data_IF_475140293611
#
_entry.id   IF_475140293611
#
_cell.length_a   1.000
_cell.length_b   1.000
_cell.length_c   1.000
_cell.angle_alpha   90.00
_cell.angle_beta   90.00
_cell.angle_gamma   90.00
#
_symmetry.space_group_name_H-M   'P 1'
#
loop_
_entity.id
_entity.type
_entity.pdbx_description
1 polymer ?
#
# COMPACT_ATOMS: atom_id res chain seq x y z
N UNK A 1 14.89 -21.32 9.28
CA UNK A 1 13.43 -21.01 9.15
C UNK A 1 13.30 -20.83 7.62
N UNK A 2 12.61 -21.00 6.85
CA UNK A 2 12.07 -20.15 5.44
C UNK A 2 12.20 -18.77 5.60
N UNK A 3 12.66 -18.06 4.67
CA UNK A 3 12.56 -16.58 5.10
C UNK A 3 11.39 -16.15 3.52
N UNK A 4 10.91 -15.62 3.57
CA UNK A 4 9.60 -15.24 2.23
C UNK A 4 9.91 -13.69 2.01
N UNK A 5 10.26 -13.29 0.70
CA UNK A 5 10.71 -12.38 0.54
C UNK A 5 9.89 -11.03 -0.18
N UNK A 6 9.38 -9.93 -0.10
CA UNK A 6 8.51 -9.17 -0.94
C UNK A 6 8.74 -9.13 -2.34
N UNK A 7 7.83 -9.52 -2.88
CA UNK A 7 7.63 -9.59 -4.41
C UNK A 7 8.42 -8.29 -5.35
N UNK A 8 7.82 -7.54 -5.32
CA UNK A 8 8.27 -6.32 -5.87
C UNK A 8 9.56 -5.14 -5.03
N UNK A 9 9.90 -6.06 -4.23
CA UNK A 9 11.44 -5.40 -3.51
C UNK A 9 12.36 -4.56 -4.02
N UNK A 10 12.39 -4.71 -5.54
CA UNK A 10 13.18 -4.10 -6.78
C UNK A 10 12.08 -3.16 -7.18
N UNK A 11 11.34 -2.84 -6.78
CA UNK A 11 10.54 -1.70 -7.83
C UNK A 11 10.84 -0.52 -7.27
N UNK A 12 11.27 0.41 -8.44
CA UNK A 12 12.00 1.90 -8.20
C UNK A 12 10.49 2.76 -8.22
N UNK A 13 10.24 3.47 -7.05
CA UNK A 13 9.00 4.59 -6.97
C UNK A 13 9.87 5.51 -8.11
N UNK A 14 8.93 6.35 -8.59
CA UNK A 14 8.81 7.32 -9.85
C UNK A 14 9.45 8.28 -8.70
N UNK A 15 10.61 8.63 -8.90
CA UNK A 15 11.24 10.58 -8.09
C UNK A 15 10.17 11.42 -8.41
N UNK A 16 9.06 11.73 -9.49
CA UNK A 16 8.10 12.57 -9.61
C UNK A 16 6.55 12.10 -9.36
N UNK A 17 6.82 10.90 -8.05
CA UNK A 17 6.09 10.52 -7.37
C UNK A 17 5.43 11.90 -6.60
N UNK A 18 3.77 11.87 -6.71
CA UNK A 18 2.93 13.23 -5.63
C UNK A 18 2.28 12.36 -4.95
N UNK A 19 1.91 11.36 -5.22
CA UNK A 19 0.87 10.58 -3.95
C UNK A 19 1.72 8.43 -4.21
N UNK A 20 2.01 8.87 -2.66
CA UNK A 20 2.72 7.47 -2.45
C UNK A 20 1.21 6.27 -2.04
N UNK A 21 0.97 5.18 -2.67
CA UNK A 21 0.24 4.78 -2.19
C UNK A 21 0.42 3.07 -1.14
N UNK A 22 0.56 2.86 0.15
CA UNK A 22 1.23 2.49 0.83
C UNK A 22 0.56 0.97 1.01
N UNK A 23 1.10 -0.42 1.00
CA UNK A 23 0.61 -1.45 1.40
C UNK A 23 1.22 -1.82 2.65
N UNK A 24 1.32 -3.56 2.88
CA UNK A 24 1.34 -4.22 3.89
C UNK A 24 2.90 -5.38 2.99
N UNK A 25 2.46 -6.00 2.47
CA UNK A 25 3.33 -6.97 2.21
C UNK A 25 2.56 -7.87 1.05
N UNK A 26 3.78 -8.08 -0.40
CA UNK A 26 3.18 -9.37 -0.98
C UNK A 26 4.11 -10.08 -1.36
N UNK A 27 3.86 -11.40 -0.69
CA UNK A 27 5.22 -12.57 -0.77
C UNK A 27 5.33 -13.31 -2.05
N UNK A 28 6.94 -12.92 -2.43
CA UNK A 28 7.36 -13.71 -3.34
C UNK A 28 7.39 -15.26 -3.47
N UNK A 29 5.63 -15.60 -4.23
CA UNK A 29 5.02 -16.85 -3.82
C UNK A 29 5.35 -16.79 -5.80
N UNK A 30 4.98 -18.11 -6.46
CA UNK A 30 4.82 -18.55 -7.88
C UNK A 30 3.33 -17.96 -8.49
N UNK A 31 2.51 -17.90 -7.18
CA UNK A 31 1.11 -17.32 -7.32
C UNK A 31 0.62 -16.05 -6.97
N UNK A 32 1.77 -15.64 -7.10
CA UNK A 32 1.78 -14.20 -6.60
C UNK A 32 1.32 -13.17 -7.42
N UNK A 33 0.52 -11.80 -7.39
CA UNK A 33 0.04 -10.84 -8.54
C UNK A 33 1.44 -10.30 -9.26
N UNK A 34 1.09 -10.05 -10.93
CA UNK A 34 2.71 -9.47 -11.23
C UNK A 34 2.61 -8.19 -10.92
N UNK A 35 2.05 -7.38 -10.48
CA UNK A 35 2.36 -6.50 -9.98
C UNK A 35 1.18 -5.63 -8.87
N UNK A 36 1.84 -4.70 -7.88
CA UNK A 36 0.87 -4.29 -6.56
C UNK A 36 -0.90 -4.51 -6.62
N UNK A 37 -1.25 -5.09 -5.82
CA UNK A 37 -2.99 -5.18 -5.78
C UNK A 37 -3.57 -5.92 -6.70
N UNK A 38 -2.53 -6.85 -7.55
CA UNK A 38 -2.93 -7.40 -9.03
C UNK A 38 -4.03 -8.33 -8.48
N UNK A 39 -4.12 -9.39 -7.09
CA UNK A 39 -5.02 -10.32 -6.92
C UNK A 39 -6.68 -9.87 -7.30
N UNK A 40 -7.15 -11.05 -7.43
CA UNK A 40 -8.55 -10.96 -8.32
C UNK A 40 -9.54 -10.05 -7.33
N UNK A 41 -9.70 -10.84 -6.00
CA UNK A 41 -10.13 -10.14 -4.97
C UNK A 41 -9.45 -8.47 -4.17
N UNK A 42 -9.03 -8.11 -4.46
CA UNK A 42 -8.23 -6.88 -4.56
C UNK A 42 -8.83 -5.70 -5.71
N UNK A 43 -9.52 -4.74 -4.97
CA UNK A 43 -10.32 -3.63 -5.57
C UNK A 43 -9.81 -2.67 -5.58
N UNK A 44 -8.60 -2.45 -5.55
CA UNK A 44 -7.73 -1.41 -5.79
C UNK A 44 -7.65 -0.37 -7.08
N UNK A 45 -7.58 -1.34 -7.97
CA UNK A 45 -7.57 -0.95 -9.81
C UNK A 45 -8.96 -0.78 -10.17
N UNK A 46 -10.06 -0.69 -9.20
CA UNK A 46 -11.29 -0.43 -9.44
C UNK A 46 -11.22 1.14 -8.44
N UNK A 47 -11.46 0.90 -7.38
CA UNK A 47 -11.78 2.46 -6.33
C UNK A 47 -10.63 3.42 -7.17
N UNK A 48 -9.44 3.47 -7.04
CA UNK A 48 -8.17 4.36 -7.20
C UNK A 48 -8.92 4.92 -8.42
N UNK A 49 -9.14 4.87 -9.72
CA UNK A 49 -9.35 5.47 -10.95
C UNK A 49 -10.56 6.09 -10.77
N UNK A 50 -11.81 5.31 -10.17
CA UNK A 50 -12.68 6.28 -10.17
C UNK A 50 -12.61 7.52 -8.85
N UNK A 51 -11.89 7.22 -7.84
CA UNK A 51 -11.93 8.73 -7.75
C UNK A 51 -11.53 9.77 -8.56
N UNK A 52 -11.25 9.95 -9.54
CA UNK A 52 -10.75 10.28 -10.20
C UNK A 52 -11.87 10.52 -11.70
N UNK A 53 -12.96 9.76 -11.44
CA UNK A 53 -13.99 9.51 -12.38
C UNK A 53 -13.35 8.95 -13.81
N UNK A 54 -12.66 8.54 -13.50
CA UNK A 54 -12.32 6.98 -14.64
C UNK A 54 -13.02 5.94 -14.27
N UNK A 55 -13.39 4.74 -15.47
CA UNK A 55 -13.21 4.05 -15.90
C UNK A 55 -12.23 2.64 -14.54
N UNK A 56 -12.60 1.79 -14.06
CA UNK A 56 -11.86 0.69 -12.98
C UNK A 56 -11.06 0.25 -14.06
N UNK A 57 -9.92 0.40 -13.75
CA UNK A 57 -8.80 -0.27 -14.55
C UNK A 57 -8.07 -1.94 -13.93
N UNK A 58 -9.49 -2.46 -13.15
CA UNK A 58 -8.96 -3.98 -12.54
C UNK A 58 -8.79 -4.74 -13.56
N UNK A 59 -9.39 -5.30 -14.91
CA UNK A 59 -9.09 -6.14 -15.52
C UNK A 59 -8.24 -5.32 -16.59
N UNK A 60 -7.78 -4.13 -16.66
CA UNK A 60 -6.48 -3.51 -17.72
C UNK A 60 -5.38 -4.19 -17.40
N UNK A 61 -4.38 -3.87 -18.64
CA UNK A 61 -3.10 -4.65 -18.46
C UNK A 61 -2.54 -3.78 -17.95
N UNK A 62 -1.22 -3.82 -17.59
CA UNK A 62 -0.10 -3.42 -16.36
C UNK A 62 0.25 -2.12 -17.33
N UNK A 63 0.41 -2.25 -18.65
CA UNK A 63 1.12 -0.69 -19.16
C UNK A 63 -0.42 0.47 -19.07
N UNK A 64 -1.69 -0.18 -18.77
CA UNK A 64 -3.06 0.97 -18.65
C UNK A 64 -2.55 1.89 -17.22
N UNK A 65 -2.38 0.38 -16.36
CA UNK A 65 -2.08 0.88 -15.17
C UNK A 65 -1.07 2.30 -14.79
N UNK A 66 0.05 1.52 -15.41
CA UNK A 66 1.66 2.08 -15.12
C UNK A 66 0.82 3.90 -16.15
N UNK A 67 0.13 3.98 -16.92
CA UNK A 67 0.21 4.77 -17.77
C UNK A 67 -1.01 5.80 -16.49
N UNK A 68 -2.19 5.25 -16.12
CA UNK A 68 -2.85 5.93 -15.14
C UNK A 68 -1.68 6.32 -13.73
N UNK A 69 -0.61 5.53 -13.30
CA UNK A 69 0.37 6.27 -12.56
C UNK A 69 1.14 7.42 -12.87
N UNK A 70 1.36 7.38 -13.92
CA UNK A 70 2.40 8.33 -14.53
C UNK A 70 0.98 9.66 -14.51
N UNK A 71 -0.09 9.53 -15.18
CA UNK A 71 -0.51 10.66 -15.45
C UNK A 71 -1.04 11.60 -13.65
N UNK A 72 -1.07 10.74 -13.40
CA UNK A 72 -1.89 11.09 -11.55
C UNK A 72 -0.44 11.17 -10.80
N UNK A 73 1.16 11.10 -11.33
CA UNK A 73 1.85 10.85 -10.53
C UNK A 73 1.81 9.57 -8.80
N UNK A 74 0.87 9.29 -9.05
CA UNK A 74 1.33 7.91 -8.36
C UNK A 74 1.48 7.00 -7.96
N UNK A 75 2.40 5.78 -6.92
CA UNK A 75 3.09 5.16 -6.73
C UNK A 75 3.06 4.01 -5.76
N UNK A 76 3.55 2.94 -5.45
CA UNK A 76 3.05 2.29 -4.41
C UNK A 76 4.63 1.47 -4.10
N UNK A 77 4.20 1.60 -2.48
CA UNK A 77 5.33 0.67 -1.84
C UNK A 77 4.49 -0.31 -0.90
N UNK A 78 5.16 -1.09 -0.15
CA UNK A 78 4.83 -2.43 1.20
C UNK A 78 5.99 -1.77 1.89
N UNK A 79 5.35 -1.97 3.20
CA UNK A 79 6.13 -1.72 4.23
C UNK A 79 7.21 -2.72 4.91
N UNK A 80 6.59 -3.83 4.40
CA UNK A 80 7.17 -5.11 5.22
C UNK A 80 8.53 -6.11 4.00
N UNK A 81 9.83 -5.97 3.95
CA UNK A 81 10.93 -6.29 3.28
C UNK A 81 10.48 -7.62 2.98
N UNK A 82 10.95 -8.68 4.12
CA UNK A 82 10.50 -9.81 4.28
C UNK A 82 9.81 -10.60 5.50
N UNK A 83 9.52 -11.78 5.64
CA UNK A 83 9.56 -12.73 6.55
C UNK A 83 10.43 -13.60 7.06
N UNK A 84 10.24 -14.03 8.25
CA UNK A 84 10.66 -15.06 8.48
C UNK A 84 10.06 -16.09 9.38
N UNK A 85 9.59 -16.96 9.05
CA UNK A 85 8.80 -18.11 9.44
C UNK A 85 8.96 -19.60 9.76
N UNK A 86 8.44 -20.24 10.12
CA UNK A 86 8.65 -21.75 10.78
C UNK A 86 8.11 -22.47 9.29
N UNK A 87 9.31 -23.70 8.82
CA UNK A 87 9.07 -24.49 7.83
C UNK A 87 7.27 -25.17 7.90
N UNK A 88 6.88 -24.84 6.50
CA UNK A 88 5.46 -25.35 6.43
C UNK A 88 4.92 -24.47 6.43
N UNK A 89 4.69 -23.53 6.83
CA UNK A 89 3.76 -22.03 7.17
C UNK A 89 3.74 -21.09 6.01
N UNK A 90 4.44 -21.25 5.12
CA UNK A 90 4.93 -20.10 4.04
C UNK A 90 3.80 -19.87 3.33
N UNK A 91 2.61 -20.37 3.53
CA UNK A 91 1.05 -20.08 2.74
C UNK A 91 0.21 -19.03 4.01
N UNK A 92 0.45 -19.01 4.96
CA UNK A 92 0.54 -18.38 6.04
C UNK A 92 -0.34 -16.83 5.85
N UNK A 93 -1.12 -16.46 5.35
CA UNK A 93 -1.32 -14.97 5.20
C UNK A 93 -2.28 -14.24 6.12
N UNK A 94 -2.35 -14.82 7.59
CA UNK A 94 -3.10 -14.04 8.54
C UNK A 94 -2.19 -12.86 9.05
N UNK A 95 -3.26 -11.71 9.41
CA UNK A 95 -1.82 -10.56 9.50
C UNK A 95 -1.01 -10.54 10.75
N UNK A 96 -2.00 -11.18 12.00
CA UNK A 96 -1.21 -11.49 13.25
C UNK A 96 -0.21 -12.18 13.08
N UNK A 97 -0.06 -13.78 12.19
CA UNK A 97 0.93 -14.20 11.46
C UNK A 97 1.96 -13.02 11.00
N UNK A 98 1.84 -12.34 9.92
CA UNK A 98 2.27 -11.99 8.94
C UNK A 98 3.21 -10.93 9.80
N UNK A 99 2.72 -9.92 11.14
CA UNK A 99 2.95 -9.26 11.86
C UNK A 99 4.19 -9.98 12.88
N UNK A 100 4.08 -10.97 13.36
CA UNK A 100 4.52 -11.53 14.49
C UNK A 100 6.05 -12.23 13.84
N UNK A 101 5.91 -12.24 12.42
CA UNK A 101 7.10 -12.90 11.87
C UNK A 101 7.78 -12.08 10.70
N UNK A 102 7.33 -10.41 10.92
CA UNK A 102 8.29 -9.77 9.97
C UNK A 102 9.90 -9.76 10.92
N UNK A 103 11.00 -9.73 9.53
CA UNK A 103 12.26 -10.28 9.84
C UNK A 103 12.80 -8.73 9.50
N UNK A 104 12.08 -8.19 8.29
CA UNK A 104 13.01 -7.21 8.07
C UNK A 104 11.88 -6.13 7.58
N UNK A 105 11.97 -4.78 7.97
CA UNK A 105 11.17 -3.56 7.60
C UNK A 105 11.98 -3.10 5.93
N UNK A 106 11.03 -2.36 5.54
CA UNK A 106 11.72 -1.83 4.50
C UNK A 106 12.15 -0.40 4.61
N UNK A 107 12.80 0.63 4.49
CA UNK A 107 13.08 1.69 4.76
C UNK A 107 12.02 3.15 4.24
N UNK A 108 10.95 2.53 4.17
CA UNK A 108 9.95 3.92 3.92
C UNK A 108 10.77 5.37 4.29
N UNK A 109 10.97 5.45 5.50
CA UNK A 109 11.79 6.89 5.57
C UNK A 109 12.85 7.32 4.57
N UNK A 110 13.72 6.40 4.25
CA UNK A 110 14.28 6.92 3.26
C UNK A 110 14.29 7.41 2.09
N UNK A 111 13.06 6.07 1.75
CA UNK A 111 12.39 6.39 0.43
C UNK A 111 11.38 7.69 0.47
N UNK A 112 10.86 7.81 1.65
CA UNK A 112 10.02 9.35 1.28
C UNK A 112 11.18 10.83 1.12
N UNK A 113 12.13 10.45 1.87
CA UNK A 113 13.34 11.56 1.89
C UNK A 113 14.24 11.56 0.16
N UNK A 114 13.88 10.34 -0.49
CA UNK A 114 14.45 10.36 -1.82
C UNK A 114 13.48 11.02 -2.83
N UNK A 115 12.24 11.45 -2.42
CA UNK A 115 10.92 11.61 -3.22
C UNK A 115 10.66 13.10 -2.60
N UNK A 116 11.31 14.19 -3.97
CA UNK A 116 11.47 15.67 -3.57
C UNK A 116 9.92 16.35 -4.04
N UNK A 117 8.96 15.71 -4.39
CA UNK A 117 7.43 16.15 -4.97
C UNK A 117 6.70 15.30 -4.16
N UNK A 118 6.86 14.70 -2.81
CA UNK A 118 5.84 13.62 -2.26
C UNK A 118 5.08 14.70 -1.74
N UNK A 119 3.74 14.86 -1.68
CA UNK A 119 2.57 15.53 -1.33
C UNK A 119 1.79 14.45 -0.33
N UNK A 120 1.24 13.23 -0.54
CA UNK A 120 0.52 12.61 0.07
C UNK A 120 1.13 10.93 0.51
N UNK A 121 0.60 10.32 1.57
CA UNK A 121 0.97 8.98 1.62
C UNK A 121 -0.61 8.83 2.20
N UNK A 122 -1.14 7.39 1.40
CA UNK A 122 -2.36 6.76 1.80
C UNK A 122 -1.87 4.97 2.28
N UNK A 123 -1.95 5.04 3.37
CA UNK A 123 -2.47 3.47 3.93
C UNK A 123 -3.46 2.63 3.91
N UNK A 124 -3.12 1.58 2.90
CA UNK A 124 -4.47 1.01 2.55
C UNK A 124 -4.94 -0.02 3.13
N UNK A 125 -4.99 0.21 4.63
CA UNK A 125 -5.53 -0.63 5.60
C UNK A 125 -5.77 0.80 6.97
N UNK A 126 -7.55 0.62 7.48
CA UNK A 126 -7.73 1.19 8.25
C UNK A 126 -7.63 0.51 10.15
N UNK A 127 -7.04 -0.51 10.25
CA UNK A 127 -7.19 -0.86 11.67
C UNK A 127 -5.94 -1.41 11.84
N UNK A 128 -5.09 -1.22 13.19
CA UNK A 128 -4.23 -2.37 13.54
C UNK A 128 -4.87 -3.57 14.67
N UNK A 129 -5.99 -4.09 14.50
CA UNK A 129 -6.63 -5.69 15.32
C UNK A 129 -5.15 -6.41 15.49
N UNK A 130 -4.92 -6.70 16.46
CA UNK A 130 -3.72 -8.08 16.11
C UNK A 130 -2.30 -7.98 15.63
N UNK A 131 -1.81 -6.63 15.11
CA UNK A 131 -0.93 -6.38 14.41
C UNK A 131 -0.35 -5.13 14.89
N UNK A 132 0.52 -5.12 16.16
CA UNK A 132 0.98 -4.16 17.47
C UNK A 132 2.51 -3.70 16.14
N UNK A 133 3.11 -4.61 15.58
CA UNK A 133 4.19 -4.23 15.39
C UNK A 133 4.28 -3.43 14.07
N UNK A 134 3.54 -3.56 12.71
CA UNK A 134 2.55 -2.77 11.71
C UNK A 134 2.23 -1.41 12.37
N UNK A 135 1.29 -1.76 13.15
CA UNK A 135 0.97 -0.41 13.77
C UNK A 135 2.28 0.83 14.54
N UNK A 136 3.35 0.21 15.22
CA UNK A 136 4.61 1.13 15.28
C UNK A 136 5.20 1.67 14.20
N UNK A 137 5.30 0.88 13.23
CA UNK A 137 6.32 1.10 11.82
C UNK A 137 5.13 2.12 11.34
N UNK A 138 3.68 2.01 10.69
CA UNK A 138 2.77 3.02 10.25
C UNK A 138 2.98 4.45 11.03
N UNK A 139 3.25 4.34 12.48
CA UNK A 139 3.07 5.51 13.51
C UNK A 139 4.37 6.15 13.21
N UNK A 140 5.53 5.35 13.33
CA UNK A 140 7.29 5.96 12.53
C UNK A 140 7.16 7.00 11.71
N UNK A 141 6.32 6.21 10.30
CA UNK A 141 6.41 6.36 9.17
C UNK A 141 5.32 8.03 9.31
N UNK A 142 4.37 8.21 9.82
CA UNK A 142 3.18 8.92 9.60
C UNK A 142 3.81 10.13 10.53
N UNK A 143 4.46 10.47 11.48
CA UNK A 143 5.17 11.32 12.15
C UNK A 143 6.29 11.43 11.11
N UNK A 144 6.93 10.78 10.65
CA UNK A 144 7.97 11.45 9.50
C UNK A 144 7.57 12.51 8.48
N UNK A 145 6.24 11.79 7.76
CA UNK A 145 5.48 12.43 7.29
C UNK A 145 4.85 13.95 7.99
N UNK A 146 4.35 13.91 9.12
CA UNK A 146 4.39 15.44 9.58
C UNK A 146 4.91 16.27 9.78
N UNK A 147 6.47 16.07 9.83
CA UNK A 147 7.23 16.66 10.33
C UNK A 147 7.97 17.49 8.81
N UNK A 148 7.25 16.34 8.05
CA UNK A 148 7.65 16.97 6.76
C UNK A 148 6.45 17.63 5.65
N UNK A 149 5.42 17.87 6.35
CA UNK A 149 4.50 18.41 6.32
C UNK A 149 3.72 17.69 5.00
N UNK A 150 4.06 16.56 4.98
CA UNK A 150 3.49 15.39 3.94
C UNK A 150 2.10 14.93 4.36
N UNK A 151 1.13 14.71 3.78
CA UNK A 151 -0.10 14.47 4.55
C UNK A 151 -0.41 12.73 3.94
N UNK A 152 -0.51 12.09 5.38
CA UNK A 152 -0.56 11.03 5.65
C UNK A 152 -2.11 10.45 6.15
N UNK A 153 -2.86 9.55 5.41
CA UNK A 153 -3.87 9.26 5.71
C UNK A 153 -3.97 7.42 5.77
N UNK A 154 -5.29 6.88 6.45
CA UNK A 154 -5.27 5.46 6.49
C UNK A 154 -6.87 5.55 5.09
N UNK A 155 -6.83 4.75 4.24
CA UNK A 155 -7.58 4.10 4.13
C UNK A 155 -8.80 2.65 3.81
N UNK A 156 -9.64 2.77 3.98
CA UNK A 156 -10.72 1.55 4.05
C UNK A 156 -10.24 0.72 3.27
N UNK A 157 -9.55 -0.82 3.53
CA UNK A 157 -8.74 -1.74 2.24
C UNK A 157 -9.31 -1.98 1.30
N UNK A 158 -9.01 -2.33 0.05
CA UNK A 158 -9.08 -2.55 -1.14
C UNK A 158 -9.77 -3.85 -0.74
N UNK A 159 -8.86 -4.82 -0.40
CA UNK A 159 -9.23 -5.80 -0.41
C UNK A 159 -10.87 -6.61 0.03
N UNK A 160 -11.07 -8.04 -0.61
CA UNK A 160 -11.71 -8.93 -0.68
C UNK A 160 -13.39 -7.97 -1.11
N UNK A 161 -13.73 -6.79 -0.78
CA UNK A 161 -15.12 -6.40 -1.53
C UNK A 161 -14.63 -5.04 -1.99
N UNK A 162 -16.02 -4.40 -2.45
CA UNK A 162 -16.25 -2.59 -2.69
C UNK A 162 -18.18 -2.20 -2.61
N UNK A 163 -18.07 -1.19 -1.81
CA UNK A 163 -19.17 -0.69 -1.95
C UNK A 163 -19.10 0.80 -2.10
N UNK A 164 -20.31 1.59 -2.25
CA UNK A 164 -20.07 3.42 -2.43
C UNK A 164 -20.04 3.52 -1.30
N UNK A 165 -20.58 3.56 0.09
CA UNK A 165 -19.57 3.99 1.50
C UNK A 165 -17.72 4.13 1.08
N UNK A 166 -16.92 2.76 0.76
CA UNK A 166 -15.68 2.79 0.71
C UNK A 166 -15.41 3.28 -0.24
N UNK A 167 -15.71 3.97 -1.59
CA UNK A 167 -15.46 4.32 -2.74
C UNK A 167 -15.62 6.19 -1.93
N UNK A 168 -16.58 6.55 -1.61
CA UNK A 168 -16.94 7.96 -0.88
C UNK A 168 -15.72 7.86 -0.01
N UNK A 169 -15.14 7.26 1.07
CA UNK A 169 -13.96 7.52 1.72
C UNK A 169 -12.91 7.56 0.94
N UNK A 170 -12.80 7.26 0.16
CA UNK A 170 -11.32 7.13 -1.11
C UNK A 170 -11.39 8.39 -1.61
N UNK A 171 -12.82 8.90 -2.28
CA UNK A 171 -13.06 10.08 -2.94
C UNK A 171 -12.68 11.22 -1.84
N UNK A 172 -13.14 10.94 -0.46
CA UNK A 172 -13.24 12.41 0.27
C UNK A 172 -11.83 12.21 0.75
N UNK A 173 -10.89 11.06 0.52
CA UNK A 173 -9.51 11.47 1.84
C UNK A 173 -8.34 11.80 0.61
N UNK A 174 -8.32 11.07 -0.76
CA UNK A 174 -7.96 11.23 -1.55
C UNK A 174 -8.19 12.56 -2.62
N UNK A 175 -8.82 12.68 -3.59
CA UNK A 175 -9.43 14.10 -3.94
C UNK A 175 -9.75 15.17 -3.01
N UNK A 176 -11.00 14.79 -2.38
CA UNK A 176 -11.44 16.04 -2.35
C UNK A 176 -10.74 16.73 -0.62
N UNK A 177 -9.88 16.03 0.12
CA UNK A 177 -9.41 16.00 1.39
C UNK A 177 -9.79 16.09 2.48
N UNK A 178 -11.16 16.20 2.62
CA UNK A 178 -11.58 16.43 3.90
C UNK A 178 -12.20 15.58 4.25
N UNK A 179 -11.35 14.45 4.61
CA UNK A 179 -11.64 13.14 5.83
C UNK A 179 -10.06 12.60 5.83
N UNK A 180 -9.68 12.51 6.80
CA UNK A 180 -8.08 11.86 7.06
C UNK A 180 -8.25 10.94 8.24
N UNK A 181 -8.51 9.79 8.79
CA UNK A 181 -8.15 8.40 9.13
C UNK A 181 -6.75 8.50 9.75
N UNK A 182 -6.08 9.71 10.99
CA UNK A 182 -4.57 9.23 11.42
C UNK A 182 -4.78 8.12 11.71
N UNK A 183 -2.94 7.59 11.78
CA UNK A 183 -2.67 6.41 12.65
C UNK A 183 -3.27 5.98 13.72
#
# INVERSE_FOLDING_TARGET
>A
MPVILHKFRDHGVNANTETLMLGTFNPDIPTGPDFFYGRLRNFLWHLLPQCFGLPSLKNESLASKQQFMAIYKIDFADIIHSLDVPEGTEGNVDDDFIDGHVSEWKDIIGLIDSLPNLKAIYFTRKTFNGIPNMRTQVTLIANHCYQRSIRFCKLETPARFYNETKQQQWIDTIVAQTTCLRP
#
